data_IF_302213073138
#
_entry.id   IF_302213073138
#
_cell.length_a   1.000
_cell.length_b   1.000
_cell.length_c   1.000
_cell.angle_alpha   90.00
_cell.angle_beta   90.00
_cell.angle_gamma   90.00
#
_symmetry.space_group_name_H-M   'P 1'
#
loop_
_entity.id
_entity.type
_entity.pdbx_description
1 polymer ?
#
# COMPACT_ATOMS: atom_id res chain seq x y z
N UNK A 1 -82.47 38.90 44.35
CA UNK A 1 -82.10 38.27 46.52
C UNK A 1 -80.52 37.33 45.88
N UNK A 2 -79.85 37.67 47.08
CA UNK A 2 -78.58 37.33 47.35
C UNK A 2 -77.51 36.48 46.49
N UNK A 3 -76.44 37.59 46.14
CA UNK A 3 -75.51 37.61 46.82
C UNK A 3 -74.47 36.16 46.78
N UNK A 4 -72.74 36.73 46.19
CA UNK A 4 -71.58 35.47 46.69
C UNK A 4 -70.91 35.31 45.55
N UNK A 5 -69.74 35.42 45.17
CA UNK A 5 -68.64 35.06 45.20
C UNK A 5 -67.71 33.95 45.59
N UNK A 6 -66.74 33.51 45.61
CA UNK A 6 -65.91 33.59 44.28
C UNK A 6 -64.61 32.03 44.40
N UNK A 7 -63.92 32.07 43.32
CA UNK A 7 -62.72 31.50 43.48
C UNK A 7 -62.53 30.14 43.19
N UNK A 8 -61.95 29.86 41.94
CA UNK A 8 -60.93 28.47 41.76
C UNK A 8 -59.81 28.68 40.65
N UNK A 9 -59.16 28.71 40.86
CA UNK A 9 -57.33 28.80 40.05
C UNK A 9 -56.76 27.17 39.65
N UNK A 10 -56.46 27.78 38.53
CA UNK A 10 -55.84 26.41 37.89
C UNK A 10 -55.20 26.29 36.51
N UNK A 11 -54.18 26.18 36.07
CA UNK A 11 -53.53 26.32 34.79
C UNK A 11 -53.65 25.18 34.02
N UNK A 12 -54.15 25.93 32.59
CA UNK A 12 -54.66 24.70 31.41
C UNK A 12 -52.63 24.12 31.04
N UNK A 13 -52.30 22.90 31.04
CA UNK A 13 -51.40 22.46 30.88
C UNK A 13 -51.47 22.06 29.18
N UNK A 14 -50.54 22.52 27.95
CA UNK A 14 -50.81 22.70 26.90
C UNK A 14 -50.20 20.90 26.65
N UNK A 15 -50.79 20.27 25.64
CA UNK A 15 -51.16 18.42 25.44
C UNK A 15 -49.73 18.18 24.59
N UNK A 16 -48.88 17.29 25.57
CA UNK A 16 -47.97 16.73 24.98
C UNK A 16 -48.13 15.94 23.73
N UNK A 17 -47.60 16.99 22.57
CA UNK A 17 -47.64 16.55 21.06
C UNK A 17 -46.49 15.45 21.27
N UNK A 18 -46.42 14.18 20.81
CA UNK A 18 -45.54 13.47 20.18
C UNK A 18 -44.69 13.87 19.98
N UNK A 19 -43.36 12.88 20.11
CA UNK A 19 -42.10 13.43 19.62
C UNK A 19 -41.99 11.54 18.28
N UNK A 20 -41.75 11.74 17.46
CA UNK A 20 -41.88 10.60 16.10
C UNK A 20 -40.52 9.50 16.66
N UNK A 21 -41.39 7.80 16.34
CA UNK A 21 -40.69 6.56 17.08
C UNK A 21 -38.98 6.81 16.65
N UNK A 22 -38.14 6.62 17.52
CA UNK A 22 -36.68 6.39 17.52
C UNK A 22 -36.90 5.18 16.38
N UNK A 23 -36.21 5.71 15.11
CA UNK A 23 -35.46 5.04 14.23
C UNK A 23 -34.49 4.09 14.43
N UNK A 24 -34.42 2.92 14.86
CA UNK A 24 -33.92 1.74 15.17
C UNK A 24 -32.65 2.00 14.59
N UNK A 25 -31.65 2.70 14.64
CA UNK A 25 -30.19 2.36 13.43
C UNK A 25 -29.73 1.11 13.64
N UNK A 26 -30.01 -0.07 12.90
CA UNK A 26 -29.29 -0.91 12.83
C UNK A 26 -27.32 -1.10 12.81
N UNK A 27 -26.56 -1.63 13.65
CA UNK A 27 -25.43 -1.16 13.69
C UNK A 27 -25.02 -1.52 12.10
N UNK A 28 -23.99 -1.29 11.73
CA UNK A 28 -23.39 -1.27 10.41
C UNK A 28 -22.22 -2.65 10.52
N UNK A 29 -22.41 -3.68 9.50
CA UNK A 29 -21.37 -4.55 10.20
C UNK A 29 -20.14 -3.68 10.14
N UNK A 30 -19.68 -3.89 11.62
CA UNK A 30 -18.33 -3.89 11.99
C UNK A 30 -16.94 -4.34 10.88
N UNK A 31 -16.57 -3.37 10.11
CA UNK A 31 -15.36 -3.89 9.17
C UNK A 31 -14.35 -4.74 9.63
N UNK A 32 -14.33 -5.88 9.53
CA UNK A 32 -12.97 -6.81 9.78
C UNK A 32 -12.21 -6.03 9.86
N UNK A 33 -10.98 -5.79 10.59
CA UNK A 33 -10.09 -5.30 10.29
C UNK A 33 -8.95 -6.71 9.39
N UNK A 34 -8.46 -5.79 7.98
CA UNK A 34 -8.03 -6.34 7.45
C UNK A 34 -6.48 -6.86 8.01
N UNK A 35 -6.29 -8.00 8.02
CA UNK A 35 -5.21 -8.40 9.07
C UNK A 35 -3.96 -7.81 8.45
N UNK A 36 -3.31 -7.08 8.84
CA UNK A 36 -2.14 -6.47 8.42
C UNK A 36 -0.64 -7.42 7.96
N UNK A 37 -0.62 -7.19 6.75
CA UNK A 37 0.36 -7.99 6.12
C UNK A 37 1.82 -6.94 6.87
N UNK A 38 2.67 -7.57 7.40
CA UNK A 38 3.90 -7.40 7.77
C UNK A 38 4.60 -6.95 5.95
N UNK A 39 5.48 -5.62 5.97
CA UNK A 39 6.11 -5.48 4.73
C UNK A 39 7.29 -6.47 4.83
N UNK A 40 7.84 -7.00 3.54
CA UNK A 40 9.05 -7.78 3.51
C UNK A 40 10.29 -6.70 3.41
N UNK A 41 9.68 -6.31 2.37
CA UNK A 41 10.77 -4.73 2.24
C UNK A 41 10.61 -3.06 2.20
N UNK A 42 11.08 -2.86 2.66
CA UNK A 42 10.99 -1.22 3.26
C UNK A 42 11.46 -0.48 1.57
N UNK A 43 10.67 -0.40 0.88
CA UNK A 43 11.02 0.12 -0.25
C UNK A 43 11.70 1.61 -0.02
N UNK A 44 10.42 2.46 0.87
CA UNK A 44 10.94 3.77 0.80
C UNK A 44 12.42 3.81 1.61
N UNK A 45 12.68 3.27 2.68
CA UNK A 45 14.07 3.12 3.27
C UNK A 45 15.18 2.71 2.31
N UNK A 46 14.99 1.52 1.46
CA UNK A 46 15.83 1.03 0.64
C UNK A 46 16.58 2.15 -0.67
N UNK A 47 15.42 2.68 -1.35
CA UNK A 47 15.28 3.94 -2.37
C UNK A 47 16.34 5.33 -1.93
N UNK A 48 16.84 4.81 -0.28
CA UNK A 48 18.08 6.34 -0.07
C UNK A 48 19.25 5.34 -0.12
N UNK A 49 19.16 4.24 -0.60
CA UNK A 49 20.31 3.72 -0.62
C UNK A 49 21.18 3.47 -1.81
N UNK A 50 22.66 3.50 -2.07
CA UNK A 50 22.90 3.07 -3.55
C UNK A 50 22.72 1.24 -3.02
N UNK A 51 23.34 0.47 -4.20
CA UNK A 51 23.47 -0.79 -4.90
C UNK A 51 24.37 -1.70 -3.67
N UNK A 52 25.42 -0.85 -3.60
CA UNK A 52 26.37 -1.76 -2.55
C UNK A 52 25.45 -1.32 -1.02
N UNK A 53 25.50 -0.41 -0.69
CA UNK A 53 24.35 -0.40 0.66
C UNK A 53 23.49 -1.11 0.40
N UNK A 54 22.57 -1.53 -0.43
CA UNK A 54 21.48 -2.33 -0.27
C UNK A 54 22.36 -3.46 -0.27
N UNK A 55 22.83 -4.31 -0.75
CA UNK A 55 23.98 -5.33 -0.67
C UNK A 55 24.28 -5.81 0.93
N UNK A 56 24.83 -4.90 1.35
CA UNK A 56 25.09 -4.89 3.08
C UNK A 56 23.88 -4.93 3.79
N UNK A 57 22.48 -4.34 3.86
CA UNK A 57 21.51 -4.23 4.34
C UNK A 57 20.43 -5.57 4.01
N UNK A 58 20.22 -6.09 2.87
CA UNK A 58 19.47 -6.89 2.53
C UNK A 58 20.31 -7.76 2.40
N UNK A 59 21.67 -8.26 2.65
CA UNK A 59 22.42 -9.51 2.60
C UNK A 59 22.83 -10.16 1.34
N UNK A 60 23.28 -11.53 0.78
CA UNK A 60 23.76 -11.90 -0.24
C UNK A 60 22.69 -11.90 -1.49
N UNK A 61 22.94 -11.74 -2.73
CA UNK A 61 21.98 -11.85 -3.77
C UNK A 61 21.47 -12.90 -3.84
N UNK A 62 20.45 -13.52 -4.51
CA UNK A 62 20.13 -14.77 -4.58
C UNK A 62 19.92 -15.00 -6.00
N UNK A 63 20.97 -14.74 -6.70
CA UNK A 63 21.14 -15.61 -8.41
C UNK A 63 23.11 -14.72 -8.19
N UNK A 64 23.65 -15.23 -9.50
CA UNK A 64 24.80 -14.55 -10.07
C UNK A 64 25.23 -13.04 -9.38
N UNK A 65 26.04 -13.15 -8.52
CA UNK A 65 26.75 -11.41 -8.11
C UNK A 65 27.57 -11.17 -9.10
N UNK A 66 27.03 -10.92 -10.34
CA UNK A 66 28.05 -10.39 -11.51
C UNK A 66 27.85 -8.66 -11.72
N UNK A 67 28.84 -7.80 -11.96
CA UNK A 67 28.53 -6.78 -12.66
C UNK A 67 28.96 -6.52 -14.45
N UNK A 68 28.36 -5.29 -14.98
CA UNK A 68 29.06 -5.75 -16.37
C UNK A 68 30.16 -5.12 -16.38
N UNK A 69 31.22 -5.76 -17.44
CA UNK A 69 32.26 -6.02 -17.95
C UNK A 69 32.92 -4.82 -18.29
N UNK A 70 33.90 -4.28 -18.34
CA UNK A 70 34.87 -3.16 -19.05
C UNK A 70 34.37 -2.94 -20.68
N UNK A 71 34.20 -4.22 -21.24
CA UNK A 71 33.62 -3.91 -22.31
C UNK A 71 32.34 -3.75 -22.94
N UNK A 72 31.08 -4.28 -22.29
CA UNK A 72 29.98 -4.09 -22.18
C UNK A 72 29.72 -2.71 -21.33
N UNK A 73 30.36 -2.21 -21.03
CA UNK A 73 30.56 -0.48 -20.26
C UNK A 73 30.35 0.61 -21.72
N UNK A 74 31.69 -0.16 -22.35
CA UNK A 74 31.85 0.61 -23.64
C UNK A 74 31.26 0.48 -24.69
N UNK A 75 30.00 -0.54 -24.37
CA UNK A 75 29.11 -0.94 -25.36
C UNK A 75 28.11 0.33 -24.78
N UNK A 76 28.07 1.02 -23.74
CA UNK A 76 26.81 1.76 -23.35
C UNK A 76 25.95 1.09 -22.54
N UNK A 77 26.59 0.28 -21.86
CA UNK A 77 25.61 -0.51 -20.80
C UNK A 77 26.00 0.64 -19.43
N UNK A 78 24.35 0.77 -19.36
CA UNK A 78 24.34 2.26 -18.55
C UNK A 78 23.42 1.25 -17.07
N UNK A 79 22.65 0.65 -17.39
CA UNK A 79 22.08 -0.21 -16.16
C UNK A 79 22.22 -1.58 -16.20
N UNK A 80 21.97 -1.91 -14.54
CA UNK A 80 22.19 -3.62 -14.68
C UNK A 80 21.12 -3.72 -13.36
N UNK A 81 21.18 -4.84 -13.05
CA UNK A 81 20.48 -5.53 -11.80
C UNK A 81 20.64 -6.38 -10.86
N UNK A 82 20.06 -6.27 -9.74
CA UNK A 82 20.81 -7.35 -8.50
C UNK A 82 19.10 -7.94 -8.42
N UNK A 83 19.46 -9.20 -7.60
CA UNK A 83 18.14 -9.98 -7.07
C UNK A 83 18.32 -10.03 -5.45
N UNK A 84 17.26 -9.80 -4.62
CA UNK A 84 17.51 -10.30 -3.42
C UNK A 84 15.90 -11.14 -2.91
N UNK A 85 16.18 -12.26 -2.05
CA UNK A 85 15.03 -12.48 -1.64
C UNK A 85 14.93 -12.69 -0.10
N UNK A 86 13.71 -12.58 0.17
CA UNK A 86 13.39 -12.80 1.50
C UNK A 86 12.21 -13.55 1.59
N UNK A 87 12.12 -14.61 2.10
CA UNK A 87 10.86 -15.88 2.51
C UNK A 87 10.40 -16.28 1.20
N UNK A 88 9.72 -15.87 0.66
CA UNK A 88 8.83 -16.05 -0.35
C UNK A 88 8.95 -15.17 -1.59
N UNK A 89 9.46 -13.94 -0.82
CA UNK A 89 9.19 -12.37 -1.89
C UNK A 89 10.60 -12.10 -2.70
N UNK A 90 10.93 -11.60 -3.99
CA UNK A 90 11.93 -11.96 -4.45
C UNK A 90 11.90 -9.99 -4.76
N UNK A 91 12.89 -9.38 -4.58
CA UNK A 91 13.04 -7.99 -4.77
C UNK A 91 14.41 -8.13 -5.81
N UNK A 92 13.87 -7.43 -7.65
CA UNK A 92 14.67 -7.15 -8.20
C UNK A 92 15.35 -5.13 -8.04
N UNK A 93 16.49 -5.22 -7.83
CA UNK A 93 16.86 -3.81 -8.00
C UNK A 93 17.28 -3.24 -9.27
N UNK A 94 17.00 -2.89 -10.24
CA UNK A 94 17.58 -1.99 -11.13
C UNK A 94 18.49 -0.79 -10.55
N UNK A 95 19.80 -0.92 -11.05
CA UNK A 95 20.45 0.64 -10.97
C UNK A 95 21.27 1.03 -12.15
N UNK A 96 21.71 2.54 -11.91
CA UNK A 96 22.71 2.68 -12.57
C UNK A 96 23.87 2.70 -12.98
N UNK A 97 25.00 2.44 -13.53
CA UNK A 97 25.92 1.65 -13.48
C UNK A 97 27.19 2.49 -12.98
N UNK A 98 27.18 3.48 -13.14
CA UNK A 98 28.11 4.73 -13.32
C UNK A 98 28.23 5.35 -11.75
N UNK A 99 26.93 5.50 -11.44
CA UNK A 99 26.46 6.31 -10.14
C UNK A 99 26.33 5.40 -9.05
N UNK A 100 25.84 3.87 -9.40
CA UNK A 100 25.27 3.36 -8.40
C UNK A 100 23.75 3.20 -7.84
N UNK A 101 23.07 4.26 -8.23
CA UNK A 101 22.17 4.90 -8.19
C UNK A 101 21.17 3.81 -8.00
N UNK A 102 20.08 3.79 -7.58
CA UNK A 102 18.57 2.95 -7.95
C UNK A 102 17.83 3.00 -8.67
N UNK A 103 17.43 2.85 -9.96
CA UNK A 103 16.70 3.03 -10.46
C UNK A 103 14.87 2.69 -10.39
N UNK A 104 14.96 1.78 -10.08
CA UNK A 104 13.52 0.72 -9.62
C UNK A 104 13.45 -0.51 -9.42
N UNK A 105 12.52 -0.86 -8.52
CA UNK A 105 12.22 -1.83 -7.68
C UNK A 105 11.05 -2.60 -8.39
N UNK A 106 11.62 -4.13 -8.32
CA UNK A 106 10.42 -4.72 -9.15
C UNK A 106 10.18 -6.03 -7.90
N UNK A 107 8.91 -6.06 -7.53
CA UNK A 107 8.86 -7.42 -6.51
C UNK A 107 7.99 -8.45 -7.24
N UNK A 108 7.93 -9.49 -6.58
CA UNK A 108 7.72 -10.61 -7.35
C UNK A 108 7.32 -11.29 -5.94
N UNK A 109 6.20 -12.31 -5.84
CA UNK A 109 6.12 -13.57 -4.65
C UNK A 109 5.65 -14.62 -5.38
N UNK A 110 6.06 -16.02 -4.54
CA UNK A 110 5.98 -17.29 -4.79
C UNK A 110 4.61 -17.94 -5.30
N UNK A 111 3.38 -17.03 -4.60
CA UNK A 111 2.55 -17.18 -5.16
C UNK A 111 2.21 -16.86 -6.70
N UNK A 112 2.66 -15.58 -7.34
CA UNK A 112 2.66 -16.06 -8.65
C UNK A 112 1.91 -14.57 -9.21
N UNK A 113 0.92 -14.75 -8.40
CA UNK A 113 -0.48 -14.09 -9.12
C UNK A 113 -1.25 -13.87 -8.25
N UNK A 114 -1.83 -12.41 -8.62
CA UNK A 114 -2.98 -11.98 -7.96
C UNK A 114 -4.37 -11.04 -8.78
N UNK A 115 -5.25 -11.23 -8.75
CA UNK A 115 -6.30 -10.17 -9.52
C UNK A 115 -6.46 -8.71 -9.28
N UNK A 116 -5.16 -8.42 -8.13
CA UNK A 116 -4.81 -6.80 -8.05
C UNK A 116 -3.47 -6.93 -7.90
N UNK A 117 -2.63 -5.59 -7.63
CA UNK A 117 -1.13 -5.59 -7.25
C UNK A 117 -0.94 -4.67 -6.22
N UNK A 118 -2.15 -4.78 -5.06
CA UNK A 118 -1.69 -4.61 -3.82
C UNK A 118 -0.97 -5.19 -2.94
N UNK A 119 -0.96 -6.61 -2.90
CA UNK A 119 0.11 -7.29 -2.32
C UNK A 119 1.33 -7.13 -2.30
N UNK A 120 1.36 -7.16 -3.68
CA UNK A 120 2.99 -6.46 -3.79
C UNK A 120 3.34 -4.61 -3.37
N UNK A 121 2.34 -4.22 -3.03
CA UNK A 121 2.52 -2.77 -2.65
C UNK A 121 2.58 -3.10 -1.27
N UNK A 122 1.89 -3.68 -0.37
CA UNK A 122 2.16 -4.32 1.13
C UNK A 122 3.43 -4.66 1.59
N UNK A 123 3.80 -5.95 0.76
CA UNK A 123 5.09 -5.89 0.66
C UNK A 123 6.31 -5.27 0.61
N UNK A 124 6.25 -4.44 -0.40
CA UNK A 124 7.12 -3.09 -0.72
C UNK A 124 7.12 -1.93 0.45
N UNK A 125 6.06 -2.25 1.27
CA UNK A 125 5.60 -0.80 2.29
C UNK A 125 5.47 0.15 1.36
N UNK A 126 4.52 -0.01 0.30
CA UNK A 126 4.36 1.45 -0.37
C UNK A 126 2.66 1.76 -0.90
N UNK A 127 2.48 3.17 -0.60
CA UNK A 127 1.36 3.21 -0.42
C UNK A 127 0.83 3.71 -2.16
N UNK A 128 -0.37 3.11 -2.40
CA UNK A 128 -0.39 3.67 -3.76
C UNK A 128 -0.92 4.91 -4.29
N UNK A 129 -1.09 5.94 -3.80
CA UNK A 129 -1.50 7.36 -3.11
C UNK A 129 -0.19 8.17 -3.21
N UNK A 130 0.76 7.42 -2.88
CA UNK A 130 2.50 7.91 -1.97
C UNK A 130 2.91 9.02 -3.97
N UNK A 131 3.18 10.25 -3.89
CA UNK A 131 3.14 10.77 -4.72
C UNK A 131 5.01 10.80 -5.36
N UNK A 132 5.29 10.53 -4.35
CA UNK A 132 7.17 10.30 -4.78
C UNK A 132 7.36 8.73 -5.28
N UNK A 133 6.03 7.90 -5.95
CA UNK A 133 6.95 6.86 -7.11
C UNK A 133 5.91 6.88 -7.84
N UNK A 134 6.43 6.51 -8.86
CA UNK A 134 6.28 5.95 -9.94
C UNK A 134 5.65 4.17 -9.93
N UNK A 135 4.19 3.83 -9.98
CA UNK A 135 3.98 2.41 -9.69
C UNK A 135 3.19 1.81 -10.90
N UNK A 136 3.86 0.58 -11.54
CA UNK A 136 3.49 0.29 -12.76
C UNK A 136 3.23 -1.54 -12.32
N UNK A 137 1.68 -1.85 -12.42
CA UNK A 137 1.89 -3.60 -12.11
C UNK A 137 2.36 -3.94 -13.39
N UNK A 138 2.47 -5.26 -13.29
CA UNK A 138 3.27 -6.55 -14.20
C UNK A 138 1.74 -6.53 -14.71
N UNK A 139 1.41 -7.47 -15.69
CA UNK A 139 0.24 -7.35 -15.84
C UNK A 139 0.73 -9.31 -16.55
N UNK A 140 -0.28 -10.31 -16.87
CA UNK A 140 -0.02 -11.58 -16.91
C UNK A 140 -0.46 -11.30 -18.63
N UNK A 141 0.28 -11.67 -19.77
CA UNK A 141 0.12 -11.85 -21.02
C UNK A 141 -0.88 -12.92 -21.11
N UNK A 142 -2.57 -12.28 -21.57
CA UNK A 142 -3.36 -12.69 -21.93
C UNK A 142 -4.49 -13.01 -21.16
N UNK A 143 -4.41 -12.28 -20.01
CA UNK A 143 -5.20 -12.52 -19.02
C UNK A 143 -5.42 -11.22 -18.11
N UNK A 144 -6.02 -10.18 -18.79
CA UNK A 144 -6.29 -8.95 -18.40
C UNK A 144 -6.67 -8.90 -16.74
N UNK A 145 -6.28 -8.03 -15.69
CA UNK A 145 -6.97 -7.82 -14.31
C UNK A 145 -6.02 -8.93 -13.34
N UNK A 146 -5.25 -9.66 -14.20
CA UNK A 146 -4.24 -10.57 -13.51
C UNK A 146 -2.71 -10.00 -13.42
N UNK A 147 -1.83 -9.94 -12.72
CA UNK A 147 -0.64 -9.30 -12.06
C UNK A 147 0.30 -10.11 -11.72
N UNK A 148 1.14 -10.11 -11.73
CA UNK A 148 2.51 -11.09 -11.57
C UNK A 148 3.34 -10.53 -10.16
N UNK A 149 3.30 -9.24 -10.57
CA UNK A 149 3.99 -8.41 -9.83
C UNK A 149 3.74 -6.59 -9.91
N UNK A 150 4.70 -5.82 -9.32
CA UNK A 150 4.98 -4.82 -9.32
C UNK A 150 6.41 -3.79 -9.27
N UNK A 151 6.22 -3.00 -10.80
CA UNK A 151 7.22 -2.21 -10.41
C UNK A 151 7.12 -0.47 -9.80
N UNK A 152 8.28 -0.53 -9.05
CA UNK A 152 8.42 0.87 -8.41
C UNK A 152 9.24 1.25 -8.45
N UNK A 153 9.42 2.84 -9.45
CA UNK A 153 10.45 3.81 -9.07
C UNK A 153 10.09 4.86 -9.16
N UNK A 154 11.29 5.56 -8.02
CA UNK A 154 11.33 7.01 -7.72
C UNK A 154 10.65 8.05 -8.83
N UNK A 155 9.92 9.30 -8.38
CA UNK A 155 9.98 10.13 -9.56
C UNK A 155 10.71 11.26 -9.49
#
# INVERSE_FOLDING_TARGET
MLLLLPIGCGPTDPPLTQAPPAEAVAPAPAATPARAVRPVFDVPALARLNIDQLRTALGPVAGPDTEPTAAERKEGIVEWAKQFKHDTTTLRVSYDVNTRQVIDFFITSAHGRATNYGPWLQLAHISPQDPRWSIEPFAMPGRPGVYLGVRVAPK
#
